data_IF_427991412812
#
_entry.id   IF_427991412812
#
_cell.length_a   1.000
_cell.length_b   1.000
_cell.length_c   1.000
_cell.angle_alpha   90.00
_cell.angle_beta   90.00
_cell.angle_gamma   90.00
#
_symmetry.space_group_name_H-M   'P 1'
#
loop_
_entity.id
_entity.type
_entity.pdbx_description
1 polymer ?
#
# COMPACT_ATOMS: atom_id res chain seq x y z
N UNK A 1 -8.15 -7.44 23.78
CA UNK A 1 -9.43 -7.19 23.04
C UNK A 1 -9.01 -7.47 21.32
N UNK A 2 -10.39 -7.83 20.74
CA UNK A 2 -10.16 -7.95 19.50
C UNK A 2 -10.40 -6.25 18.59
N UNK A 3 -9.16 -5.76 18.37
CA UNK A 3 -9.23 -4.57 17.73
C UNK A 3 -9.73 -4.42 16.42
N UNK A 4 -10.18 -4.12 15.55
CA UNK A 4 -10.74 -3.93 14.24
C UNK A 4 -9.41 -3.28 13.46
N UNK A 5 -9.79 -3.82 11.92
CA UNK A 5 -8.65 -3.31 11.10
C UNK A 5 -8.83 -2.99 9.66
N UNK A 6 -8.13 -2.26 9.44
CA UNK A 6 -8.11 -2.07 7.83
C UNK A 6 -6.34 -2.35 7.36
N UNK A 7 -6.63 -3.64 5.83
CA UNK A 7 -5.66 -3.84 5.69
C UNK A 7 -5.53 -2.93 4.77
N UNK A 8 -4.36 -2.37 4.37
CA UNK A 8 -3.74 -1.05 3.44
C UNK A 8 -3.21 -2.09 2.33
N UNK A 9 -2.83 -3.31 2.28
CA UNK A 9 -2.38 -3.87 1.07
C UNK A 9 -2.51 -4.81 1.01
N UNK A 10 -3.52 -5.62 0.37
CA UNK A 10 -3.80 -7.00 -0.11
C UNK A 10 -3.64 -7.21 -2.29
N UNK A 11 -3.29 -8.08 -2.20
CA UNK A 11 -4.05 -8.43 -3.78
C UNK A 11 -4.71 -9.42 -4.02
N UNK A 12 -5.26 -9.66 -5.23
CA UNK A 12 -6.16 -10.36 -5.89
C UNK A 12 -5.88 -10.78 -7.04
N UNK A 13 -5.66 -12.29 -7.63
CA UNK A 13 -5.43 -12.71 -8.51
C UNK A 13 -4.91 -14.26 -8.57
N UNK A 14 -4.07 -14.59 -9.70
CA UNK A 14 -3.64 -15.82 -9.70
C UNK A 14 -1.79 -15.44 -10.03
N UNK A 15 -1.30 -15.48 -9.16
CA UNK A 15 0.38 -15.67 -8.77
C UNK A 15 1.32 -16.91 -8.78
N UNK A 16 0.73 -17.64 -9.83
CA UNK A 16 1.26 -19.06 -10.11
C UNK A 16 2.32 -19.31 -11.00
N UNK A 17 2.76 -18.23 -11.34
CA UNK A 17 4.07 -17.91 -12.48
C UNK A 17 5.22 -17.80 -11.50
N UNK A 18 5.53 -17.15 -10.08
CA UNK A 18 6.58 -16.92 -9.43
C UNK A 18 6.00 -17.68 -7.94
N UNK A 19 4.82 -17.57 -7.41
CA UNK A 19 4.58 -17.49 -6.07
C UNK A 19 3.91 -18.98 -5.80
N UNK A 20 3.53 -19.53 -6.76
CA UNK A 20 2.66 -20.55 -6.83
C UNK A 20 1.26 -20.17 -6.16
N UNK A 21 0.93 -19.19 -5.80
CA UNK A 21 -0.66 -19.25 -5.22
C UNK A 21 -1.98 -18.75 -5.81
N UNK A 22 -2.77 -19.11 -5.67
CA UNK A 22 -3.87 -17.90 -5.74
C UNK A 22 -4.94 -17.23 -4.87
N UNK A 23 -5.84 -16.30 -5.18
CA UNK A 23 -6.14 -16.04 -4.19
C UNK A 23 -7.74 -15.01 -4.89
N UNK A 24 -8.44 -15.85 -4.60
CA UNK A 24 -10.07 -15.34 -5.07
C UNK A 24 -10.79 -14.57 -3.36
N UNK A 25 -12.08 -13.57 -4.14
CA UNK A 25 -12.88 -13.08 -3.49
C UNK A 25 -12.97 -13.48 -2.32
N UNK A 26 -13.29 -14.59 -2.10
CA UNK A 26 -14.17 -15.56 -1.55
C UNK A 26 -12.83 -16.19 -0.40
N UNK A 27 -11.37 -16.02 -0.89
CA UNK A 27 -10.50 -16.30 0.20
C UNK A 27 -10.13 -15.05 0.63
N UNK A 28 -10.26 -13.90 0.20
CA UNK A 28 -10.30 -12.83 0.71
C UNK A 28 -11.09 -12.55 1.80
N UNK A 29 -12.55 -12.40 1.78
CA UNK A 29 -13.41 -12.11 2.03
C UNK A 29 -13.68 -13.24 3.65
N UNK A 30 -13.14 -14.42 3.48
CA UNK A 30 -12.87 -15.30 4.95
C UNK A 30 -12.04 -15.01 5.60
N UNK A 31 -10.35 -14.27 5.06
CA UNK A 31 -9.24 -14.09 5.83
C UNK A 31 -10.18 -12.67 6.17
N UNK A 32 -10.45 -11.70 5.60
CA UNK A 32 -10.80 -10.67 6.12
C UNK A 32 -11.79 -10.62 7.38
N UNK A 33 -13.02 -11.96 7.55
CA UNK A 33 -13.76 -12.66 8.58
C UNK A 33 -12.99 -13.08 9.93
N UNK A 34 -12.31 -14.16 9.56
CA UNK A 34 -10.97 -14.70 10.40
C UNK A 34 -10.26 -13.88 11.00
N UNK A 35 -9.72 -12.72 11.11
CA UNK A 35 -8.77 -11.96 11.77
C UNK A 35 -9.44 -10.01 11.68
N UNK A 36 -10.78 -10.20 11.60
CA UNK A 36 -11.52 -8.75 12.28
C UNK A 36 -10.93 -7.53 11.31
N UNK A 37 -11.00 -8.00 10.14
CA UNK A 37 -10.72 -6.71 8.92
C UNK A 37 -11.67 -6.40 8.25
N UNK A 38 -12.19 -4.88 8.61
CA UNK A 38 -12.93 -4.49 8.19
C UNK A 38 -13.36 -3.56 6.75
N UNK A 39 -12.03 -3.85 6.49
CA UNK A 39 -12.08 -3.48 5.31
C UNK A 39 -10.21 -3.39 4.78
N UNK A 40 -10.20 -4.05 3.49
CA UNK A 40 -8.59 -4.21 2.66
C UNK A 40 -8.60 -3.19 1.51
N UNK A 41 -7.42 -2.57 1.24
CA UNK A 41 -6.84 -2.39 0.19
C UNK A 41 -6.55 -3.41 -0.83
N UNK A 42 -7.22 -3.34 -2.02
CA UNK A 42 -7.38 -4.31 -2.73
C UNK A 42 -6.81 -4.01 -4.08
N UNK A 43 -5.26 -4.37 -4.24
CA UNK A 43 -4.77 -4.24 -6.21
C UNK A 43 -4.76 -5.47 -7.20
N UNK A 44 -5.06 -5.51 -8.15
CA UNK A 44 -4.64 -6.49 -8.97
C UNK A 44 -3.34 -7.52 -9.41
N UNK A 45 -2.76 -8.60 -9.72
CA UNK A 45 -1.32 -9.06 -9.51
C UNK A 45 -0.68 -8.26 -10.72
N UNK A 46 -1.00 -7.67 -11.16
CA UNK A 46 -0.17 -6.65 -12.57
C UNK A 46 -1.26 -5.33 -13.20
N UNK A 47 -1.00 -4.27 -13.70
CA UNK A 47 -1.76 -3.41 -14.31
C UNK A 47 -2.66 -3.96 -15.56
N UNK A 48 -2.72 -4.78 -16.21
CA UNK A 48 -3.90 -5.97 -16.88
C UNK A 48 -4.69 -6.58 -15.15
N UNK A 49 -4.59 -6.34 -14.48
CA UNK A 49 -5.23 -7.33 -13.05
C UNK A 49 -7.01 -6.40 -12.59
N UNK A 50 -6.88 -4.88 -13.21
CA UNK A 50 -7.71 -4.24 -12.31
C UNK A 50 -9.29 -4.09 -12.61
N UNK A 51 -10.08 -5.23 -13.59
CA UNK A 51 -11.27 -5.30 -14.24
C UNK A 51 -11.31 -6.76 -13.24
N UNK A 52 -10.53 -7.52 -12.33
CA UNK A 52 -11.35 -8.71 -11.09
C UNK A 52 -11.23 -7.75 -10.03
N UNK A 53 -9.86 -6.43 -9.59
CA UNK A 53 -10.35 -5.79 -8.38
C UNK A 53 -12.07 -4.69 -8.52
N UNK A 54 -12.53 -4.53 -9.66
CA UNK A 54 -13.73 -3.98 -10.17
C UNK A 54 -14.95 -4.93 -9.36
N UNK A 55 -14.86 -6.23 -10.17
CA UNK A 55 -15.90 -7.21 -9.95
C UNK A 55 -15.60 -7.06 -8.67
N UNK A 56 -14.52 -7.31 -7.83
CA UNK A 56 -14.86 -7.25 -6.25
C UNK A 56 -15.21 -6.22 -5.30
N UNK A 57 -14.69 -5.15 -5.76
CA UNK A 57 -15.50 -3.86 -5.55
C UNK A 57 -16.81 -3.74 -5.79
N UNK A 58 -17.51 -3.70 -6.78
CA UNK A 58 -19.09 -3.61 -6.99
C UNK A 58 -19.90 -4.64 -6.47
N UNK A 59 -19.10 -5.83 -6.19
CA UNK A 59 -19.72 -6.83 -5.34
C UNK A 59 -19.62 -6.69 -3.74
N UNK A 60 -18.70 -6.10 -3.37
CA UNK A 60 -18.43 -6.00 -1.59
C UNK A 60 -17.64 -4.40 -1.46
N UNK A 61 -18.85 -3.72 -2.22
CA UNK A 61 -18.13 -2.69 -1.73
C UNK A 61 -17.96 -1.88 -0.16
N UNK A 62 -18.51 -2.16 0.32
CA UNK A 62 -18.44 -1.94 1.98
C UNK A 62 -17.08 -2.81 2.80
N UNK A 63 -16.61 -3.65 1.88
CA UNK A 63 -14.99 -4.37 2.32
C UNK A 63 -14.31 -4.10 1.72
N UNK A 64 -13.88 -3.49 0.13
CA UNK A 64 -13.05 -3.70 -0.43
C UNK A 64 -12.90 -1.86 -0.96
N UNK A 65 -11.19 -1.43 -0.62
CA UNK A 65 -11.06 -0.60 -1.16
C UNK A 65 -10.13 -0.42 -2.37
N UNK A 66 -10.83 -0.07 -3.69
CA UNK A 66 -9.92 -0.41 -5.04
C UNK A 66 -9.13 0.58 -5.08
N UNK A 67 -7.49 -0.24 -5.85
CA UNK A 67 -6.80 0.56 -6.33
C UNK A 67 -6.30 0.10 -7.57
N UNK A 68 -6.13 1.17 -8.75
CA UNK A 68 -6.09 0.67 -10.10
C UNK A 68 -4.28 0.42 -9.66
N UNK A 69 -3.90 -0.61 -10.36
CA UNK A 69 -2.44 -0.86 -10.46
C UNK A 69 -2.00 0.08 -12.14
N UNK A 70 -1.36 0.72 -11.94
CA UNK A 70 -0.51 1.49 -13.43
C UNK A 70 1.00 1.43 -13.71
N UNK A 71 0.86 0.89 -14.94
CA UNK A 71 2.59 0.83 -15.20
C UNK A 71 2.67 2.20 -16.23
N UNK A 72 3.52 3.13 -15.68
CA UNK A 72 3.71 4.54 -16.06
C UNK A 72 4.96 4.50 -17.21
N UNK A 73 5.42 3.40 -17.83
CA UNK A 73 5.36 3.40 -19.24
C UNK A 73 4.91 2.54 -20.33
N UNK A 74 4.03 2.26 -19.92
CA UNK A 74 3.57 1.30 -20.68
C UNK A 74 1.84 1.66 -20.74
N UNK A 75 1.61 1.59 -19.51
CA UNK A 75 -0.28 2.35 -20.17
C UNK A 75 -0.61 3.74 -20.44
N UNK A 76 -1.69 3.57 -20.72
CA UNK A 76 -2.29 5.21 -21.39
C UNK A 76 -2.91 5.35 -20.30
N UNK A 77 -1.37 6.60 -19.36
CA UNK A 77 -1.84 6.63 -18.05
C UNK A 77 -3.59 7.33 -17.97
N UNK A 78 -3.54 8.71 -18.65
CA UNK A 78 -4.26 9.34 -18.51
C UNK A 78 -5.98 8.54 -18.14
N UNK A 79 -5.76 7.70 -19.95
CA UNK A 79 -7.51 6.40 -20.12
C UNK A 79 -7.07 6.13 -19.00
N UNK A 80 -6.19 5.20 -18.65
CA UNK A 80 -6.33 3.73 -17.35
C UNK A 80 -7.29 4.89 -16.18
N UNK A 81 -6.58 5.65 -15.44
CA UNK A 81 -6.69 6.38 -14.38
C UNK A 81 -8.07 7.19 -14.23
N UNK A 82 -8.84 7.76 -15.93
CA UNK A 82 -9.73 8.37 -15.85
C UNK A 82 -11.31 7.41 -15.45
N UNK A 83 -10.62 6.15 -16.30
CA UNK A 83 -11.83 4.93 -16.39
C UNK A 83 -12.07 4.34 -14.78
N UNK A 84 -10.81 3.79 -14.00
CA UNK A 84 -10.58 3.78 -12.56
C UNK A 84 -11.09 4.22 -11.71
N UNK A 85 -10.72 5.47 -11.72
CA UNK A 85 -10.52 6.89 -10.45
C UNK A 85 -12.20 7.56 -11.01
N UNK A 86 -11.86 8.10 -11.95
CA UNK A 86 -13.38 9.10 -11.84
C UNK A 86 -14.60 8.21 -12.41
N UNK A 87 -14.43 7.30 -13.38
CA UNK A 87 -15.90 6.53 -14.04
C UNK A 87 -15.83 5.44 -12.61
N UNK A 88 -15.09 4.70 -11.99
CA UNK A 88 -15.66 3.46 -11.70
C UNK A 88 -15.35 3.73 -9.90
N UNK A 89 -15.09 4.59 -9.54
CA UNK A 89 -14.68 5.14 -7.99
C UNK A 89 -13.47 4.62 -7.39
N UNK A 90 -12.44 4.06 -8.22
CA UNK A 90 -11.15 3.46 -7.52
C UNK A 90 -10.89 4.71 -6.98
N UNK A 91 -9.98 4.31 -5.41
CA UNK A 91 -9.13 5.49 -4.43
C UNK A 91 -8.30 5.82 -4.27
N UNK A 92 -7.39 5.13 -5.06
CA UNK A 92 -5.90 5.34 -5.46
C UNK A 92 -4.97 4.57 -6.12
N UNK A 93 -3.80 4.92 -6.34
CA UNK A 93 -3.06 4.18 -7.40
C UNK A 93 -1.95 3.45 -6.68
N UNK A 94 -1.54 2.19 -7.64
CA UNK A 94 -0.61 1.36 -6.95
C UNK A 94 0.46 1.35 -8.06
N UNK A 95 1.78 1.49 -7.56
CA UNK A 95 2.77 1.02 -8.86
C UNK A 95 3.63 0.33 -8.03
N UNK A 96 4.51 -0.55 -9.21
CA UNK A 96 5.18 -1.49 -8.78
C UNK A 96 6.30 -1.31 -9.22
N UNK A 97 7.88 -0.72 -9.27
CA UNK A 97 8.97 -0.29 -9.68
C UNK A 97 9.41 -1.08 -10.32
N UNK A 98 9.54 -2.49 -9.52
CA UNK A 98 10.53 -3.58 -9.58
C UNK A 98 9.78 -4.99 -10.74
N UNK A 99 8.45 -4.55 -10.81
CA UNK A 99 7.48 -5.73 -11.65
C UNK A 99 7.08 -5.31 -12.84
N UNK A 100 7.06 -3.43 -13.04
CA UNK A 100 6.83 -2.72 -13.93
C UNK A 100 7.93 -2.28 -14.97
N UNK A 101 9.26 -2.37 -14.16
CA UNK A 101 10.64 -2.58 -14.63
C UNK A 101 10.99 -0.61 -15.19
N UNK A 102 10.48 0.00 -13.72
CA UNK A 102 11.11 1.26 -13.88
C UNK A 102 11.51 1.87 -12.82
N UNK A 103 12.54 2.83 -12.46
CA UNK A 103 12.88 3.26 -11.17
C UNK A 103 12.04 4.07 -11.12
N UNK A 104 11.30 4.57 -9.32
CA UNK A 104 10.64 4.95 -8.96
C UNK A 104 10.50 6.37 -8.95
N UNK A 105 11.76 7.31 -9.42
CA UNK A 105 11.68 8.63 -9.77
C UNK A 105 11.82 9.00 -11.36
N UNK A 106 11.33 7.94 -12.09
CA UNK A 106 11.84 8.36 -13.59
C UNK A 106 10.56 9.10 -13.82
N UNK A 107 10.86 10.59 -14.85
CA UNK A 107 9.58 11.23 -15.13
C UNK A 107 8.41 10.32 -15.79
N UNK A 108 8.72 9.57 -16.21
CA UNK A 108 7.66 8.46 -16.55
C UNK A 108 6.39 8.13 -15.54
N UNK A 109 6.89 8.65 -14.45
CA UNK A 109 6.19 8.57 -13.28
C UNK A 109 5.04 9.88 -12.65
N UNK A 110 5.10 10.93 -13.44
CA UNK A 110 5.05 12.17 -13.12
C UNK A 110 3.49 12.26 -13.60
N UNK A 111 3.16 11.94 -15.03
CA UNK A 111 1.78 11.84 -14.99
C UNK A 111 0.72 11.14 -14.17
N UNK A 112 1.18 10.14 -13.16
CA UNK A 112 0.78 9.00 -12.67
C UNK A 112 0.45 10.08 -11.34
N UNK A 113 1.36 10.48 -10.75
CA UNK A 113 1.49 11.93 -9.68
C UNK A 113 0.40 12.88 -9.71
N UNK A 114 1.05 13.42 -11.10
CA UNK A 114 -0.11 14.82 -11.52
C UNK A 114 -1.76 14.17 -11.44
N UNK A 115 -2.35 13.52 -11.75
CA UNK A 115 -3.53 12.99 -11.77
C UNK A 115 -4.30 12.54 -10.64
N UNK A 116 -3.30 12.16 -9.74
CA UNK A 116 -3.58 11.43 -8.17
C UNK A 116 -3.64 12.76 -7.21
N UNK A 117 -2.90 13.97 -7.48
CA UNK A 117 -2.92 15.21 -7.43
C UNK A 117 -4.11 15.99 -6.99
N UNK A 118 -4.43 16.07 -8.68
CA UNK A 118 -5.71 16.49 -9.32
C UNK A 118 -7.12 15.35 -8.78
N UNK A 119 -7.16 14.65 -8.39
CA UNK A 119 -8.04 13.68 -7.87
C UNK A 119 -8.16 13.53 -6.63
N UNK A 120 -7.34 13.91 -5.82
CA UNK A 120 -7.28 13.53 -4.53
C UNK A 120 -6.76 11.84 -4.02
N UNK A 121 -6.15 11.17 -4.71
CA UNK A 121 -5.86 9.72 -4.68
C UNK A 121 -4.87 9.56 -3.65
N UNK A 122 -4.50 9.00 -3.40
CA UNK A 122 -3.27 8.54 -2.47
C UNK A 122 -2.13 7.33 -3.61
N UNK A 123 -1.02 7.49 -3.36
CA UNK A 123 -0.12 6.54 -4.51
C UNK A 123 0.51 6.02 -3.38
N UNK A 124 0.70 4.26 -3.95
CA UNK A 124 1.00 3.28 -3.12
C UNK A 124 2.31 2.78 -3.88
N UNK A 125 3.41 2.68 -3.54
CA UNK A 125 4.76 2.63 -4.24
C UNK A 125 5.57 1.50 -3.76
N UNK A 126 5.49 0.21 -4.34
CA UNK A 126 6.48 -0.74 -3.64
C UNK A 126 7.88 -0.55 -3.63
N UNK A 127 8.49 -0.69 -2.37
CA UNK A 127 9.27 -0.16 -1.90
C UNK A 127 10.42 -1.57 -1.10
N UNK A 128 12.09 -0.83 -1.33
CA UNK A 128 12.96 -1.86 -0.98
C UNK A 128 13.58 -2.71 -1.56
N UNK A 129 13.30 -2.81 -3.32
CA UNK A 129 14.11 -3.51 -4.04
C UNK A 129 15.49 -2.97 -5.38
N UNK A 130 16.15 -2.81 -4.80
CA UNK A 130 17.26 -2.38 -6.26
C UNK A 130 17.20 -2.66 -7.38
N UNK A 131 17.75 -1.95 -8.58
CA UNK A 131 17.79 -0.59 -8.03
C UNK A 131 16.12 -0.07 -8.46
N UNK A 132 15.10 -0.61 -8.61
CA UNK A 132 13.94 -0.01 -9.10
C UNK A 132 13.10 1.02 -7.97
N UNK A 133 12.86 0.50 -6.75
CA UNK A 133 12.11 0.83 -5.63
C UNK A 133 12.90 1.05 -4.51
N UNK A 134 14.01 2.41 -4.73
CA UNK A 134 14.78 2.08 -3.56
C UNK A 134 14.03 3.24 -2.59
N UNK A 135 13.89 3.56 -1.37
CA UNK A 135 13.31 4.68 -0.51
C UNK A 135 14.01 6.27 -1.09
N UNK A 136 14.78 6.04 -1.35
CA UNK A 136 15.57 7.64 -2.14
C UNK A 136 14.76 8.07 -3.03
N UNK A 137 14.38 7.12 -4.05
CA UNK A 137 14.10 7.27 -5.37
C UNK A 137 12.41 7.81 -5.13
N UNK A 138 11.63 7.17 -4.04
CA UNK A 138 10.39 7.50 -4.32
C UNK A 138 10.33 8.55 -3.22
N UNK A 139 11.30 8.95 -2.22
CA UNK A 139 10.84 10.22 -1.86
C UNK A 139 11.97 11.44 -3.11
N UNK A 140 12.50 11.22 -3.99
CA UNK A 140 12.91 12.37 -4.91
C UNK A 140 11.27 12.52 -5.85
N UNK A 141 10.21 11.22 -5.84
CA UNK A 141 9.31 11.52 -6.42
C UNK A 141 8.38 12.03 -5.45
N UNK A 142 8.30 11.74 -4.68
CA UNK A 142 7.08 12.49 -3.46
C UNK A 142 7.84 13.82 -3.39
N UNK A 143 8.53 14.44 -3.24
CA UNK A 143 9.36 15.39 -3.06
C UNK A 143 8.69 16.47 -4.23
N UNK A 144 8.46 15.73 -5.74
CA UNK A 144 8.67 16.77 -6.79
C UNK A 144 6.95 16.66 -6.49
N UNK A 145 5.97 16.00 -5.91
CA UNK A 145 4.83 16.11 -6.11
C UNK A 145 4.01 16.22 -4.54
N UNK A 146 4.40 17.59 -4.06
CA UNK A 146 4.03 17.73 -2.48
C UNK A 146 2.72 17.54 -1.98
N UNK A 147 1.71 17.58 -3.00
CA UNK A 147 0.56 17.51 -2.45
C UNK A 147 -0.30 16.08 -2.76
N UNK A 148 0.55 15.42 -3.13
CA UNK A 148 0.08 13.79 -3.41
C UNK A 148 0.60 12.54 -1.69
N UNK A 149 0.03 12.35 -1.45
CA UNK A 149 0.21 11.16 -0.12
C UNK A 149 0.71 9.64 -0.72
N UNK A 150 2.07 9.63 -0.47
CA UNK A 150 2.60 8.41 -1.02
C UNK A 150 3.22 7.45 -0.20
N UNK A 151 2.48 6.58 -0.35
CA UNK A 151 3.16 5.51 0.84
C UNK A 151 3.88 4.26 -0.02
N UNK A 152 5.21 4.36 1.05
CA UNK A 152 6.26 3.49 0.63
C UNK A 152 5.51 1.83 1.27
N UNK A 153 5.57 1.32 0.43
CA UNK A 153 4.71 0.09 0.54
C UNK A 153 6.17 -1.07 1.45
N UNK A 154 6.05 -2.08 2.36
CA UNK A 154 6.83 -2.42 3.04
C UNK A 154 7.78 -1.91 3.37
N UNK A 155 8.16 -0.87 3.81
CA UNK A 155 8.80 0.31 5.04
C UNK A 155 10.24 0.11 4.22
N UNK A 156 10.54 -0.62 3.12
CA UNK A 156 12.02 -0.71 2.29
C UNK A 156 12.65 -2.18 2.19
N UNK A 157 11.21 -3.22 2.98
CA UNK A 157 11.21 -4.64 2.85
C UNK A 157 12.20 -5.24 3.65
N UNK A 158 12.82 -6.66 3.56
CA UNK A 158 13.70 -7.43 4.29
C UNK A 158 15.24 -6.52 4.52
N UNK A 159 15.48 -5.54 3.88
CA UNK A 159 16.67 -5.12 4.21
C UNK A 159 16.71 -3.70 5.17
N UNK A 160 17.71 -3.94 5.93
CA UNK A 160 17.57 -3.22 7.70
C UNK A 160 17.89 -1.55 7.23
N UNK A 161 19.06 -1.43 6.22
CA UNK A 161 19.54 -0.12 5.29
C UNK A 161 18.10 0.44 4.81
N UNK A 162 17.39 0.17 3.82
CA UNK A 162 16.02 -0.15 3.32
C UNK A 162 15.11 0.49 4.28
N UNK A 163 15.22 -0.16 5.89
CA UNK A 163 14.09 -0.18 6.38
C UNK A 163 14.29 1.37 7.20
N UNK A 164 15.62 1.56 7.74
CA UNK A 164 15.94 2.70 8.31
C UNK A 164 16.20 4.42 7.15
N UNK A 165 16.51 3.81 5.57
CA UNK A 165 16.37 4.96 5.00
C UNK A 165 14.96 5.26 4.39
N UNK A 166 13.60 4.92 4.69
CA UNK A 166 12.22 4.78 4.64
C UNK A 166 11.49 5.61 5.64
N UNK A 167 12.46 4.83 7.22
CA UNK A 167 11.99 6.23 8.48
C UNK A 167 12.27 7.68 7.89
N UNK A 168 13.87 7.58 7.37
CA UNK A 168 14.69 8.78 7.50
C UNK A 168 13.58 9.51 5.96
N UNK A 169 13.30 9.13 5.20
CA UNK A 169 12.89 9.79 3.98
C UNK A 169 11.26 10.29 4.64
N UNK A 170 10.79 9.34 5.21
CA UNK A 170 9.43 9.78 5.75
C UNK A 170 9.34 10.71 6.93
N UNK A 171 10.27 10.60 7.76
CA UNK A 171 10.24 12.25 8.55
C UNK A 171 10.83 13.46 8.20
N UNK A 172 11.42 13.57 7.13
CA UNK A 172 12.13 14.70 5.63
C UNK A 172 10.90 15.01 5.63
N UNK A 173 9.72 13.99 4.56
CA UNK A 173 8.89 14.62 3.77
C UNK A 173 7.53 14.56 4.43
N UNK A 174 6.66 15.42 4.58
CA UNK A 174 5.43 15.04 4.84
C UNK A 174 4.24 14.24 4.36
N UNK A 175 4.33 14.43 2.75
CA UNK A 175 3.79 14.06 2.44
C UNK A 175 3.74 12.01 2.70
N UNK A 176 5.01 11.53 2.84
CA UNK A 176 5.29 10.12 2.50
C UNK A 176 4.77 9.41 4.20
N UNK A 177 4.04 8.55 3.83
CA UNK A 177 3.70 6.86 4.52
C UNK A 177 4.25 6.04 4.76
N UNK A 178 4.07 4.87 5.67
CA UNK A 178 5.08 3.93 5.31
C UNK A 178 3.81 3.00 5.98
N UNK A 179 4.20 2.15 5.15
CA UNK A 179 2.81 0.73 4.80
C UNK A 179 3.72 -0.65 5.36
N UNK A 180 3.80 -1.85 6.26
CA UNK A 180 4.67 -2.46 7.04
C UNK A 180 4.56 -3.84 6.79
N UNK A 181 3.54 -4.47 5.86
CA UNK A 181 3.68 -5.72 5.40
C UNK A 181 4.72 -5.86 4.53
N UNK A 182 5.12 -7.68 4.98
CA UNK A 182 6.30 -8.38 4.55
C UNK A 182 7.52 -7.06 5.59
N UNK A 183 7.79 -6.90 5.78
CA UNK A 183 8.91 -6.24 6.78
C UNK A 183 9.25 -6.65 7.87
N UNK A 184 10.55 -7.18 8.28
CA UNK A 184 10.26 -8.16 8.84
C UNK A 184 11.10 -7.57 10.60
N UNK A 185 11.14 -6.52 10.78
CA UNK A 185 11.79 -5.85 11.79
C UNK A 185 10.32 -5.39 12.40
N UNK A 186 9.60 -6.24 13.55
CA UNK A 186 8.63 -5.47 14.63
C UNK A 186 9.14 -3.78 15.45
N UNK A 187 9.82 -4.00 15.55
CA UNK A 187 10.72 -2.90 16.61
C UNK A 187 10.35 -1.48 15.78
N UNK A 188 10.76 -1.70 14.41
CA UNK A 188 11.32 -0.77 13.30
C UNK A 188 9.50 0.10 13.36
N UNK A 189 8.49 -0.39 14.13
CA UNK A 189 7.21 0.03 14.06
C UNK A 189 7.09 0.77 14.63
N UNK A 190 7.46 0.49 16.09
CA UNK A 190 7.63 1.64 17.02
C UNK A 190 7.99 2.75 16.74
N UNK A 191 9.54 2.40 16.44
CA UNK A 191 10.42 3.48 15.92
C UNK A 191 9.62 4.40 14.97
N UNK A 192 9.41 4.05 13.97
CA UNK A 192 8.70 4.77 12.35
C UNK A 192 7.37 5.30 13.14
N UNK A 193 6.46 4.92 13.69
CA UNK A 193 5.21 5.97 15.11
C UNK A 193 5.66 6.54 15.51
N UNK A 194 7.05 6.51 16.21
CA UNK A 194 7.39 7.77 16.95
C UNK A 194 8.39 8.76 16.49
N UNK A 195 8.95 8.38 15.30
CA UNK A 195 10.03 9.51 14.65
C UNK A 195 9.63 9.84 13.62
N UNK A 196 8.55 9.25 12.34
CA UNK A 196 7.79 9.66 11.38
C UNK A 196 6.48 10.81 11.86
N UNK A 197 5.52 10.32 12.80
CA UNK A 197 4.69 10.84 13.44
C UNK A 197 3.43 9.67 13.17
N UNK A 198 2.86 9.52 14.57
CA UNK A 198 1.39 8.89 14.38
C UNK A 198 0.27 8.58 13.57
N UNK A 199 0.28 9.23 12.70
CA UNK A 199 -0.66 9.54 11.89
C UNK A 199 -0.13 8.85 10.39
N UNK A 200 0.99 7.86 10.36
CA UNK A 200 1.58 7.91 8.46
C UNK A 200 2.04 6.88 8.75
N UNK A 201 1.69 5.59 10.00
CA UNK A 201 2.19 4.43 9.78
C UNK A 201 0.98 3.18 9.59
N UNK A 202 0.95 2.44 8.65
CA UNK A 202 -0.40 1.58 8.33
C UNK A 202 -0.14 0.27 8.40
N UNK A 203 -1.24 -0.18 8.63
CA UNK A 203 -1.16 -1.64 8.59
C UNK A 203 -1.59 -2.52 7.41
N UNK A 204 -0.62 -3.48 7.01
CA UNK A 204 -1.31 -4.21 5.46
C UNK A 204 -0.55 -5.54 6.28
N UNK A 205 -0.87 -6.11 5.18
CA UNK A 205 -0.96 -8.11 5.10
C UNK A 205 0.04 -8.16 3.83
N UNK A 206 -0.67 -8.00 2.73
CA UNK A 206 0.29 -8.17 1.79
C UNK A 206 -0.25 -9.96 1.09
N UNK A 207 -1.75 -9.63 1.75
CA UNK A 207 -2.13 -10.97 0.89
C UNK A 207 -1.98 -11.26 -0.64
N UNK A 208 -1.84 -12.50 -0.92
CA UNK A 208 -1.37 -13.87 -0.57
C UNK A 208 -0.35 -14.19 0.17
N UNK A 209 0.57 -13.17 0.23
CA UNK A 209 2.25 -13.64 0.13
C UNK A 209 2.64 -13.91 1.40
N UNK A 210 1.95 -13.17 2.70
CA UNK A 210 1.87 -13.01 3.67
C UNK A 210 1.12 -13.11 4.53
N UNK A 211 1.05 -14.69 5.88
CA UNK A 211 -0.15 -14.75 7.01
C UNK A 211 -0.64 -13.77 7.75
N UNK A 212 -2.01 -13.05 8.02
CA UNK A 212 -2.54 -12.01 8.47
C UNK A 212 -2.31 -12.19 10.31
N UNK A 213 -1.80 -13.26 10.73
CA UNK A 213 -1.36 -13.85 11.98
C UNK A 213 -0.29 -12.98 12.18
N UNK A 214 0.93 -13.23 11.37
CA UNK A 214 1.93 -13.04 11.71
C UNK A 214 2.17 -11.39 11.58
N UNK A 215 1.72 -10.82 10.48
CA UNK A 215 1.93 -9.18 10.35
C UNK A 215 0.95 -8.76 11.65
N UNK A 216 -0.28 -9.07 12.00
CA UNK A 216 -0.72 -9.05 13.07
C UNK A 216 -0.03 -8.71 14.22
N UNK A 217 1.02 -10.00 14.40
CA UNK A 217 1.92 -9.95 15.64
C UNK A 217 3.07 -8.98 16.18
N UNK A 218 3.43 -8.93 14.28
CA UNK A 218 4.41 -7.17 14.44
C UNK A 218 4.50 -6.37 15.24
N UNK A 219 2.39 -5.90 15.01
CA UNK A 219 1.69 -4.94 15.54
C UNK A 219 1.61 -5.08 17.08
N UNK A 220 1.35 -5.96 17.68
CA UNK A 220 0.72 -6.19 18.97
C UNK A 220 1.90 -6.79 20.42
N UNK A 221 3.42 -6.81 19.31
CA UNK A 221 4.31 -7.10 19.88
C UNK A 221 5.62 -6.12 19.66
N UNK A 222 5.29 -5.07 19.24
CA UNK A 222 6.33 -4.01 19.03
C UNK A 222 6.79 -3.40 19.79
N UNK A 223 5.90 -3.22 20.76
CA UNK A 223 6.39 -2.24 21.70
C UNK A 223 5.56 -0.89 21.81
N UNK A 224 4.39 -0.60 21.07
CA UNK A 224 3.17 0.11 21.39
C UNK A 224 2.29 0.08 21.98
N UNK A 225 1.31 0.99 22.95
CA UNK A 225 0.40 0.99 23.66
C UNK A 225 -0.83 0.48 22.88
N UNK A 226 -2.02 -0.01 23.47
CA UNK A 226 -2.57 -0.23 22.77
C UNK A 226 -3.85 0.94 21.78
N UNK A 227 -3.88 1.89 22.44
CA UNK A 227 -4.21 3.58 21.62
C UNK A 227 -3.25 3.24 20.49
N UNK A 228 -2.00 3.11 20.62
CA UNK A 228 -0.98 3.35 19.35
C UNK A 228 -0.52 2.54 18.55
N UNK A 229 -1.44 1.16 18.84
CA UNK A 229 -1.68 0.00 17.80
C UNK A 229 -3.35 -0.05 17.25
N UNK A 230 -4.09 0.66 17.72
CA UNK A 230 -4.87 1.31 17.27
C UNK A 230 -5.13 1.80 16.00
N UNK A 231 -4.11 3.17 16.33
CA UNK A 231 -3.94 4.05 14.60
C UNK A 231 -3.21 3.55 13.88
N UNK A 232 -2.18 2.56 14.23
CA UNK A 232 -1.36 1.63 13.14
C UNK A 232 -2.52 0.51 12.46
N UNK A 233 -3.39 0.10 13.25
CA UNK A 233 -4.27 -1.06 12.65
C UNK A 233 -5.83 -0.36 11.59
N UNK A 234 -6.56 0.60 12.54
CA UNK A 234 -7.34 1.19 11.58
C UNK A 234 -7.13 2.80 11.77
N UNK A 235 -6.86 3.70 12.85
CA UNK A 235 -7.45 5.08 12.40
C UNK A 235 -6.63 5.84 11.71
N UNK A 236 -5.18 5.55 10.93
CA UNK A 236 -4.31 5.92 9.89
C UNK A 236 -4.86 5.97 8.84
N UNK A 237 -4.84 4.30 8.28
CA UNK A 237 -5.96 3.93 6.94
C UNK A 237 -6.94 5.02 6.33
N UNK A 238 -8.28 4.38 7.64
CA UNK A 238 -9.54 5.34 7.76
C UNK A 238 -9.39 6.95 7.14
N UNK A 239 -8.41 7.86 7.93
CA UNK A 239 -8.11 8.51 7.80
C UNK A 239 -7.72 9.27 6.47
N UNK A 240 -6.17 8.46 5.86
CA UNK A 240 -5.72 8.42 4.90
C UNK A 240 -6.32 8.21 3.34
N UNK A 241 -7.66 7.62 3.22
CA UNK A 241 -8.69 6.49 2.80
C UNK A 241 -9.69 7.67 2.61
N UNK A 242 -10.25 8.38 3.12
CA UNK A 242 -11.48 8.58 3.98
C UNK A 242 -12.68 8.32 4.09
N UNK A 243 -12.34 7.14 5.11
CA UNK A 243 -13.69 6.35 5.15
C UNK A 243 -14.17 6.36 5.82
#
# INVERSE_FOLDING_TARGET
MNMKKIDAHSHLGDFGGWAGVAFDTRALLRQMEEHDIERTLLAGPSSQGNDAVLDAFQRHPDKIVPFVWIDPVRDDVEKKLTRYIVDEGFRGVKMHPLFDAFVADDPAADPVMEFAGEHCGPVFIHCGHPPFSLPWSIALLAERHPNVKVTMIHMGHGHGVYIDASIKMAKRYANLYLEMSGMPMGCKIAEAYKTVGADRILFGIDSPFHHPTVEIQKVLTCGLSDEEQRDVFYNNAKKLLNL
#
